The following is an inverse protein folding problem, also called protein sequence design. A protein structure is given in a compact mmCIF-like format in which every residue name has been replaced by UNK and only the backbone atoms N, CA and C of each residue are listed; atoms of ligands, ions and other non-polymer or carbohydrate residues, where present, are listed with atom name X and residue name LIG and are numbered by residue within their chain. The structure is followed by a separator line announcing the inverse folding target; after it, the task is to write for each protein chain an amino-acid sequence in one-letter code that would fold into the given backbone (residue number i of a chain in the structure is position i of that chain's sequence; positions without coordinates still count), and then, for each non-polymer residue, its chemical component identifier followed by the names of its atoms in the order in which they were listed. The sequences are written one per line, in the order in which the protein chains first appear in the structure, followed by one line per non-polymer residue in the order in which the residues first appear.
data_IF_532021775248
#
_entry.id   IF_532021775248
#
_cell.length_a   1.000
_cell.length_b   1.000
_cell.length_c   1.000
_cell.angle_alpha   90.00
_cell.angle_beta   90.00
_cell.angle_gamma   90.00
#
_symmetry.space_group_name_H-M   'P 1'
#
loop_
_entity.id
_entity.type
_entity.pdbx_description
1 polymer ?
#
# COMPACT_ATOMS: atom_id res chain seq x y z
N UNK A 1 -26.99 23.69 -11.57
CA UNK A 1 -27.97 22.30 -11.08
C UNK A 1 -26.98 21.01 -11.57
N UNK A 2 -26.24 20.52 -10.39
CA UNK A 2 -25.96 19.04 -10.91
C UNK A 2 -26.59 17.77 -11.40
N UNK A 3 -26.82 17.40 -12.41
CA UNK A 3 -27.74 16.14 -12.89
C UNK A 3 -27.27 15.18 -12.24
N UNK A 4 -28.45 14.21 -11.83
CA UNK A 4 -29.31 12.91 -11.42
C UNK A 4 -27.89 12.21 -12.08
N UNK A 5 -26.91 11.22 -11.21
CA UNK A 5 -26.33 10.03 -11.48
C UNK A 5 -26.90 8.97 -11.06
N UNK A 6 -26.72 7.58 -12.40
CA UNK A 6 -27.83 6.65 -12.24
C UNK A 6 -26.59 5.59 -12.13
N UNK A 7 -26.92 4.72 -10.78
CA UNK A 7 -25.98 3.66 -10.88
C UNK A 7 -26.87 2.05 -11.68
N UNK A 8 -25.98 1.40 -11.79
CA UNK A 8 -26.05 -0.02 -12.47
C UNK A 8 -27.36 -0.29 -11.87
N UNK A 9 -27.96 -0.02 -11.80
CA UNK A 9 -29.06 -1.16 -11.21
C UNK A 9 -30.77 -0.14 -11.08
N UNK A 10 -30.42 0.97 -11.39
CA UNK A 10 -31.97 2.28 -12.10
C UNK A 10 -32.37 2.45 -10.69
N UNK A 11 -31.92 2.77 -9.67
CA UNK A 11 -32.30 3.15 -8.19
C UNK A 11 -31.67 4.43 -7.92
N UNK A 12 -32.66 5.35 -8.05
CA UNK A 12 -33.01 6.65 -8.17
C UNK A 12 -33.28 6.73 -6.58
N UNK A 13 -31.48 6.58 -5.94
CA UNK A 13 -31.50 7.52 -4.68
C UNK A 13 -31.32 9.05 -4.68
N UNK A 14 -32.10 9.92 -4.13
CA UNK A 14 -32.33 11.05 -3.40
C UNK A 14 -31.24 11.23 -2.85
N UNK A 15 -30.05 12.47 -2.86
CA UNK A 15 -29.09 12.44 -2.17
C UNK A 15 -29.73 13.10 -1.00
N UNK A 16 -29.27 12.30 0.21
CA UNK A 16 -28.76 12.76 1.60
C UNK A 16 -28.27 13.82 1.77
N UNK A 17 -28.94 15.24 1.73
CA UNK A 17 -28.39 16.59 1.99
C UNK A 17 -27.68 16.42 3.52
N UNK A 18 -27.22 15.58 3.88
CA UNK A 18 -26.78 15.81 5.51
C UNK A 18 -25.48 14.74 5.66
N UNK A 19 -24.79 14.34 4.59
CA UNK A 19 -23.38 13.99 4.73
C UNK A 19 -22.06 15.31 4.96
N UNK A 20 -21.90 15.69 5.63
CA UNK A 20 -21.08 16.73 6.50
C UNK A 20 -19.59 16.58 6.92
N UNK A 21 -19.60 15.21 6.71
CA UNK A 21 -18.02 14.53 6.44
C UNK A 21 -17.89 13.25 5.52
N UNK A 22 -16.73 13.63 4.99
CA UNK A 22 -16.47 12.29 4.16
C UNK A 22 -16.50 10.96 5.21
N UNK A 23 -17.72 10.12 5.02
CA UNK A 23 -17.41 8.78 5.60
C UNK A 23 -15.97 7.89 5.42
N UNK A 24 -15.49 7.59 6.53
CA UNK A 24 -14.14 7.41 7.19
C UNK A 24 -13.78 6.01 6.25
N UNK A 25 -12.84 5.62 6.10
CA UNK A 25 -12.12 4.17 5.57
C UNK A 25 -11.79 3.52 7.31
N UNK A 26 -13.23 2.13 6.70
CA UNK A 26 -13.12 1.14 8.02
C UNK A 26 -11.55 0.33 8.04
N UNK A 27 -11.42 -0.08 9.47
CA UNK A 27 -10.30 -0.61 9.59
C UNK A 27 -10.22 -2.14 8.74
N UNK A 28 -11.70 -2.79 8.65
CA UNK A 28 -11.63 -3.87 7.68
C UNK A 28 -10.74 -3.57 6.45
N UNK A 29 -11.06 -2.58 5.72
CA UNK A 29 -11.13 -2.40 4.72
C UNK A 29 -9.01 -1.98 4.17
N UNK A 30 -8.79 -1.63 5.38
CA UNK A 30 -7.53 -1.52 5.53
C UNK A 30 -6.65 -2.42 5.61
N UNK A 31 -7.02 -3.59 6.59
CA UNK A 31 -6.55 -4.82 6.66
C UNK A 31 -6.84 -5.72 5.31
N UNK A 32 -7.87 -5.70 4.94
CA UNK A 32 -8.38 -6.18 3.35
C UNK A 32 -6.74 -5.28 2.10
N UNK A 33 -7.07 -4.24 2.03
CA UNK A 33 -5.79 -3.79 1.38
C UNK A 33 -4.29 -3.88 1.82
N UNK A 34 -3.91 -4.12 3.46
CA UNK A 34 -2.93 -5.01 3.74
C UNK A 34 -2.63 -6.09 3.26
N UNK A 35 -3.44 -7.06 2.91
CA UNK A 35 -3.55 -7.92 2.82
C UNK A 35 -3.23 -8.36 1.37
N UNK A 36 -3.99 -7.37 0.38
CA UNK A 36 -4.11 -7.78 -1.15
C UNK A 36 -2.52 -7.00 -1.41
N UNK A 37 -1.76 -5.79 -1.12
CA UNK A 37 -0.37 -5.53 -1.34
C UNK A 37 0.49 -6.31 -1.13
N UNK A 38 0.42 -6.65 0.35
CA UNK A 38 1.04 -7.87 1.03
C UNK A 38 1.42 -8.70 -0.02
N UNK A 39 0.45 -9.72 -0.58
CA UNK A 39 0.28 -11.13 -1.42
C UNK A 39 0.82 -10.57 -2.73
N UNK A 40 0.81 -9.72 -3.44
CA UNK A 40 1.11 -8.72 -4.48
C UNK A 40 3.12 -8.35 -3.98
N UNK A 41 3.56 -8.43 -3.61
CA UNK A 41 4.91 -7.68 -3.07
C UNK A 41 4.98 -9.59 -2.70
N UNK A 42 4.60 -10.58 -2.47
CA UNK A 42 5.53 -11.82 -2.16
C UNK A 42 5.46 -12.40 -3.29
N UNK A 43 4.84 -12.09 -4.44
CA UNK A 43 4.71 -12.49 -5.97
C UNK A 43 5.89 -11.65 -7.00
N UNK A 44 6.29 -10.46 -6.30
CA UNK A 44 7.08 -9.59 -6.68
C UNK A 44 8.77 -10.22 -6.10
N UNK A 45 8.27 -10.97 -4.91
CA UNK A 45 9.75 -11.22 -4.02
C UNK A 45 10.23 -12.62 -4.49
N UNK A 46 9.13 -13.26 -4.75
CA UNK A 46 9.10 -14.89 -5.10
C UNK A 46 8.33 -15.39 -6.08
N UNK A 47 7.52 -14.75 -7.11
CA UNK A 47 7.25 -15.76 -8.19
C UNK A 47 5.87 -16.45 -7.61
N UNK A 48 5.34 -16.28 -6.13
CA UNK A 48 4.89 -16.99 -5.48
C UNK A 48 4.05 -16.46 -4.14
N UNK A 49 3.12 -16.66 -3.54
CA UNK A 49 2.48 -16.49 -2.61
C UNK A 49 3.19 -17.77 -1.34
N UNK A 50 3.39 -18.72 -1.56
CA UNK A 50 4.94 -19.53 -0.92
C UNK A 50 6.08 -19.52 -0.61
N UNK A 51 6.73 -18.64 -0.86
CA UNK A 51 8.23 -17.92 -0.70
C UNK A 51 9.08 -18.83 0.54
N UNK A 52 8.01 -19.54 1.20
CA UNK A 52 8.77 -20.08 2.23
C UNK A 52 9.45 -20.87 1.91
N UNK A 53 9.10 -21.82 0.83
CA UNK A 53 9.57 -23.32 -0.25
C UNK A 53 10.76 -22.22 -0.76
N UNK A 54 10.73 -20.94 -0.60
CA UNK A 54 12.06 -20.00 -1.91
C UNK A 54 11.06 -19.51 -3.25
N UNK A 55 11.65 -18.71 -3.86
CA UNK A 55 11.48 -18.21 -5.42
C UNK A 55 11.06 -19.96 -5.85
N UNK A 56 10.33 -19.39 -6.74
CA UNK A 56 9.93 -19.94 -7.90
C UNK A 56 11.03 -20.38 -9.05
N UNK A 57 11.42 -21.60 -9.64
CA UNK A 57 13.13 -21.57 -10.06
C UNK A 57 12.77 -20.39 -11.33
N UNK A 58 14.05 -20.16 -11.37
CA UNK A 58 13.76 -18.61 -12.35
C UNK A 58 13.47 -17.62 -12.45
N UNK A 59 12.54 -17.48 -11.05
CA UNK A 59 12.28 -16.10 -10.82
C UNK A 59 13.59 -15.29 -10.27
N UNK A 60 13.28 -13.89 -10.37
CA UNK A 60 13.86 -12.51 -10.18
C UNK A 60 13.37 -12.11 -9.35
N UNK A 61 13.36 -10.98 -8.30
CA UNK A 61 12.94 -10.54 -7.37
C UNK A 61 12.72 -9.35 -7.97
N UNK A 62 11.90 -8.80 -7.31
CA UNK A 62 11.28 -7.03 -8.41
C UNK A 62 11.27 -6.16 -7.00
N UNK A 63 12.12 -5.09 -7.63
CA UNK A 63 11.76 -3.71 -6.11
C UNK A 63 10.70 -3.21 -6.87
N UNK A 64 9.63 -2.27 -6.52
CA UNK A 64 8.91 -1.83 -7.51
C UNK A 64 8.97 -0.11 -7.24
N UNK A 65 10.22 0.32 -6.31
CA UNK A 65 10.54 1.72 -6.23
C UNK A 65 9.98 2.73 -6.54
N UNK A 66 8.29 2.82 -6.89
CA UNK A 66 7.52 4.02 -6.56
C UNK A 66 5.76 3.00 -6.05
N UNK A 67 5.88 2.40 -5.00
CA UNK A 67 4.88 1.60 -4.32
C UNK A 67 3.94 3.00 -3.84
N UNK A 68 2.75 3.74 -4.17
CA UNK A 68 2.27 4.17 -3.46
C UNK A 68 0.54 4.23 -3.99
N UNK A 69 -0.16 4.94 -3.03
CA UNK A 69 -1.58 4.84 -3.77
C UNK A 69 -2.05 5.19 -5.26
N UNK A 70 -1.46 6.16 -6.06
CA UNK A 70 -1.50 6.63 -7.30
C UNK A 70 -1.01 5.59 -8.37
N UNK A 71 -0.43 4.70 -7.98
CA UNK A 71 -0.12 2.93 -8.37
C UNK A 71 -0.63 2.14 -7.95
N UNK A 72 -1.74 1.69 -7.13
CA UNK A 72 -2.82 1.07 -6.61
C UNK A 72 -3.88 1.32 -7.01
N UNK A 73 -4.63 0.07 -8.20
CA UNK A 73 -5.89 -0.17 -8.46
C UNK A 73 -6.73 -0.94 -8.36
N UNK A 74 -8.03 -0.39 -8.36
CA UNK A 74 -9.17 -1.33 -7.66
C UNK A 74 -9.85 -1.70 -8.51
N UNK A 75 -9.93 -2.86 -8.38
CA UNK A 75 -10.29 -4.21 -9.08
C UNK A 75 -11.99 -4.43 -8.51
N UNK A 76 -12.78 -5.13 -9.30
CA UNK A 76 -13.90 -5.60 -8.42
C UNK A 76 -13.94 -6.25 -7.70
N UNK A 77 -14.61 -6.50 -5.94
CA UNK A 77 -14.48 -7.99 -5.29
C UNK A 77 -14.84 -8.52 -5.68
N UNK A 78 -14.45 -9.54 -4.90
CA UNK A 78 -13.96 -11.51 -5.52
C UNK A 78 -15.75 -11.88 -4.84
N UNK A 79 -16.37 -12.52 -5.23
CA UNK A 79 -17.83 -12.92 -4.83
C UNK A 79 -17.35 -13.78 -3.34
N UNK A 80 -16.42 -14.46 -3.08
CA UNK A 80 -16.15 -15.28 -2.48
C UNK A 80 -14.91 -15.20 -1.70
N UNK A 81 -13.95 -13.79 -1.53
CA UNK A 81 -13.34 -13.44 -0.80
C UNK A 81 -13.45 -11.70 -0.45
N UNK A 82 -14.13 -11.41 0.55
CA UNK A 82 -14.26 -10.11 0.49
C UNK A 82 -15.18 -9.19 -0.44
N UNK A 83 -16.54 -9.98 -0.62
CA UNK A 83 -17.23 -9.33 -1.47
C UNK A 83 -17.44 -8.02 -1.43
N UNK A 84 -17.42 -7.42 -0.74
CA UNK A 84 -17.71 -5.57 0.61
C UNK A 84 -16.50 -5.25 -0.25
N UNK A 85 -15.47 -5.34 -0.34
CA UNK A 85 -14.55 -4.54 -0.50
C UNK A 85 -14.00 -4.69 -2.05
N UNK A 86 -13.45 -3.81 -3.01
CA UNK A 86 -12.60 -3.77 -4.15
C UNK A 86 -11.62 -4.91 -3.80
N UNK A 87 -10.70 -5.34 -4.97
CA UNK A 87 -9.21 -6.01 -4.58
C UNK A 87 -8.38 -4.95 -5.31
N UNK A 88 -7.42 -4.46 -4.12
CA UNK A 88 -6.23 -3.93 -4.37
C UNK A 88 -5.39 -4.68 -5.55
N UNK A 89 -4.79 -4.24 -6.46
CA UNK A 89 -3.68 -4.17 -7.46
C UNK A 89 -2.61 -3.10 -7.63
N UNK A 90 -1.25 -3.98 -7.70
CA UNK A 90 -0.44 -2.70 -7.93
C UNK A 90 0.26 -3.02 -9.15
N UNK A 91 0.26 -1.88 -9.98
CA UNK A 91 0.49 -1.30 -11.37
C UNK A 91 1.62 -0.40 -11.32
N UNK A 92 1.94 0.18 -12.81
CA UNK A 92 3.11 0.60 -13.10
C UNK A 92 4.57 0.34 -12.67
N UNK A 93 4.90 -0.43 -13.27
CA UNK A 93 6.61 -1.19 -13.29
C UNK A 93 7.24 -0.46 -13.90
N UNK A 94 7.13 0.84 -14.17
CA UNK A 94 8.45 1.78 -14.89
C UNK A 94 9.35 2.51 -14.59
N UNK A 95 9.54 1.98 -12.82
CA UNK A 95 10.50 2.32 -11.89
C UNK A 95 10.81 1.00 -11.54
N UNK A 96 10.49 -0.25 -12.14
CA UNK A 96 10.68 -1.34 -11.31
C UNK A 96 12.17 -2.02 -11.36
N UNK A 97 12.61 -2.65 -10.57
CA UNK A 97 14.13 -3.27 -10.86
C UNK A 97 14.32 -4.76 -10.40
N UNK A 98 15.29 -5.71 -11.22
CA UNK A 98 15.33 -7.19 -10.61
C UNK A 98 16.75 -6.99 -10.11
N UNK A 99 16.54 -7.68 -8.93
CA UNK A 99 17.80 -7.39 -8.16
C UNK A 99 17.39 -8.23 -7.36
N UNK A 100 18.81 -8.81 -6.82
CA UNK A 100 18.55 -9.69 -5.19
C UNK A 100 19.75 -8.93 -3.94
N UNK A 101 20.16 -9.44 -3.01
CA UNK A 101 21.12 -9.20 -2.14
C UNK A 101 22.31 -9.57 -2.60
N UNK A 102 22.39 -10.70 -3.17
CA UNK A 102 23.64 -11.05 -3.82
C UNK A 102 24.14 -10.63 -4.93
N UNK A 103 23.39 -9.61 -5.60
CA UNK A 103 23.49 -9.23 -6.86
C UNK A 103 24.65 -7.77 -6.99
N UNK A 104 25.77 -8.27 -7.88
CA UNK A 104 27.01 -7.30 -8.04
C UNK A 104 26.61 -5.85 -8.77
N UNK A 105 25.61 -5.70 -9.04
CA UNK A 105 24.88 -4.40 -9.30
C UNK A 105 24.28 -3.45 -8.31
N UNK A 106 23.72 -4.43 -7.09
CA UNK A 106 23.25 -3.67 -6.13
C UNK A 106 24.40 -3.39 -5.34
N UNK A 107 24.15 -2.21 -4.66
CA UNK A 107 22.94 -1.00 -5.23
C UNK A 107 23.79 -0.23 -6.27
N UNK A 108 24.76 -0.11 -6.76
CA UNK A 108 25.05 1.25 -7.73
C UNK A 108 24.67 0.96 -9.34
N UNK A 109 24.40 -0.05 -9.71
CA UNK A 109 23.12 0.03 -11.13
C UNK A 109 21.96 0.32 -10.92
N UNK A 110 21.43 0.09 -9.43
CA UNK A 110 20.04 0.56 -9.56
C UNK A 110 19.94 1.98 -8.85
N UNK A 111 20.85 2.64 -8.97
CA UNK A 111 20.65 4.04 -8.13
C UNK A 111 19.65 5.16 -8.54
N UNK A 112 18.35 5.35 -8.06
CA UNK A 112 17.59 6.69 -8.65
C UNK A 112 18.35 7.74 -8.52
N UNK A 113 18.44 8.46 -10.03
CA UNK A 113 19.25 10.06 -9.58
C UNK A 113 18.24 10.97 -8.75
N UNK A 114 18.97 11.93 -8.14
CA UNK A 114 17.96 12.53 -7.68
C UNK A 114 17.43 12.74 -7.94
N UNK A 115 15.84 12.86 -7.50
CA UNK A 115 14.61 13.12 -7.71
C UNK A 115 13.64 12.30 -8.37
N UNK A 116 13.89 11.24 -8.19
CA UNK A 116 13.28 9.82 -8.75
C UNK A 116 12.31 9.31 -7.60
N UNK A 117 11.40 9.00 -7.93
CA UNK A 117 10.62 8.14 -7.32
C UNK A 117 9.23 9.24 -6.51
N UNK A 118 8.20 9.11 -5.42
CA UNK A 118 6.84 10.07 -5.20
C UNK A 118 7.77 10.36 -3.60
N UNK A 119 7.92 11.52 -3.14
CA UNK A 119 8.03 12.20 -1.82
C UNK A 119 7.30 11.48 -0.53
N UNK A 120 7.71 11.10 -0.07
CA UNK A 120 6.63 10.76 1.24
C UNK A 120 6.83 9.63 1.13
N UNK A 121 7.47 8.58 0.33
CA UNK A 121 7.34 6.54 -0.44
C UNK A 121 8.54 6.38 -0.26
N UNK A 122 9.52 7.23 -0.39
CA UNK A 122 10.69 6.68 -0.67
C UNK A 122 11.56 6.13 0.52
N UNK A 123 11.68 4.44 0.80
CA UNK A 123 12.25 4.13 1.90
C UNK A 123 13.97 4.45 1.54
N UNK A 124 14.34 4.80 2.67
CA UNK A 124 15.83 4.96 3.09
C UNK A 124 17.09 5.25 2.16
N UNK A 125 16.80 3.63 1.75
CA UNK A 125 18.05 2.86 1.22
C UNK A 125 17.83 3.25 -0.28
N UNK A 126 16.62 3.88 -0.83
CA UNK A 126 17.02 4.69 -2.09
C UNK A 126 17.06 6.09 -2.14
N UNK A 127 17.34 6.57 -1.24
CA UNK A 127 17.97 7.84 -0.99
C UNK A 127 20.11 8.29 -1.40
N UNK A 128 20.32 8.69 -2.13
CA UNK A 128 21.71 8.85 -2.21
C UNK A 128 21.86 9.80 -1.28
N UNK A 129 22.80 9.38 -0.03
CA UNK A 129 23.53 10.04 1.50
C UNK A 129 24.72 10.77 0.54
N UNK A 130 25.19 11.81 0.34
CA UNK A 130 26.49 12.68 0.87
C UNK A 130 27.00 12.24 2.04
N UNK A 131 28.40 12.11 1.93
CA UNK A 131 29.51 12.01 3.42
C UNK A 131 29.59 13.36 4.10
N UNK A 132 29.59 13.48 5.17
CA UNK A 132 29.86 15.29 6.05
C UNK A 132 31.65 15.40 5.27
N UNK A 133 32.18 14.11 4.80
CA UNK A 133 33.63 13.98 5.34
C UNK A 133 34.36 14.46 3.47
N UNK A 134 33.30 15.16 2.90
CA UNK A 134 34.12 15.83 1.73
C UNK A 134 33.02 15.27 0.11
N UNK A 135 31.87 14.55 0.21
CA UNK A 135 31.58 14.54 -1.13
C UNK A 135 31.37 13.19 -1.49
N UNK A 136 32.06 12.16 -0.78
CA UNK A 136 31.48 10.59 -1.07
C UNK A 136 30.33 10.61 -0.81
N UNK A 137 29.38 10.10 -2.04
CA UNK A 137 28.29 9.26 -1.92
C UNK A 137 27.93 7.59 -1.63
N UNK A 138 27.59 7.74 -0.84
CA UNK A 138 27.25 6.20 0.25
C UNK A 138 26.17 5.55 -0.25
N UNK A 139 25.80 4.21 -0.32
CA UNK A 139 24.71 3.72 -0.93
C UNK A 139 24.14 2.83 0.00
N UNK A 140 22.96 2.72 0.44
CA UNK A 140 22.71 1.34 1.44
C UNK A 140 22.88 0.35 0.32
N UNK A 141 22.53 -0.55 0.86
CA UNK A 141 22.29 -2.46 -0.09
C UNK A 141 20.76 -2.45 0.03
N UNK A 142 20.13 -2.21 -1.62
CA UNK A 142 18.79 -2.25 -1.69
C UNK A 142 18.57 -3.89 -1.62
N UNK A 143 17.49 -3.53 -0.34
CA UNK A 143 16.92 -5.54 -0.19
C UNK A 143 15.46 -5.51 -1.06
N UNK A 144 15.56 -6.19 -1.64
CA UNK A 144 14.01 -5.89 -2.47
C UNK A 144 12.89 -6.03 -1.57
N UNK A 145 12.58 -7.33 -0.78
CA UNK A 145 11.71 -7.19 0.24
C UNK A 145 11.36 -6.17 1.18
N UNK A 146 12.69 -5.69 1.76
CA UNK A 146 12.16 -4.63 2.73
C UNK A 146 11.70 -3.64 2.18
N UNK A 147 12.34 -2.96 0.98
CA UNK A 147 12.26 -2.23 0.33
C UNK A 147 10.21 -1.79 -0.35
N UNK A 148 10.33 -2.50 -0.80
CA UNK A 148 8.77 -3.52 -1.05
C UNK A 148 7.52 -3.02 0.57
N UNK A 149 8.13 -3.60 1.56
CA UNK A 149 7.40 -3.53 2.66
C UNK A 149 7.11 -2.52 3.20
N UNK A 150 8.32 -1.69 3.16
CA UNK A 150 7.92 0.25 3.23
C UNK A 150 7.05 1.00 2.48
N UNK A 151 6.84 0.43 1.22
CA UNK A 151 6.30 1.15 0.32
C UNK A 151 4.77 0.66 0.84
N UNK A 152 4.37 -0.97 1.12
CA UNK A 152 3.00 -1.09 1.29
C UNK A 152 2.67 -0.22 3.17
N UNK A 153 3.79 -0.54 3.90
CA UNK A 153 3.35 0.41 5.35
C UNK A 153 3.10 1.62 4.88
N UNK A 154 4.01 2.61 3.93
CA UNK A 154 3.75 3.91 3.90
C UNK A 154 2.47 3.59 3.20
N UNK A 155 1.99 3.22 2.33
CA UNK A 155 0.71 3.30 1.63
C UNK A 155 -0.40 3.21 2.28
N UNK A 156 -0.43 2.21 3.17
CA UNK A 156 -1.93 2.21 4.56
C UNK A 156 -1.55 3.26 5.84
N UNK A 157 -0.68 3.47 5.87
CA UNK A 157 -0.48 4.97 6.91
C UNK A 157 -0.75 5.80 6.38
N UNK A 158 -0.86 6.05 5.30
CA UNK A 158 -1.36 7.57 4.62
C UNK A 158 -2.52 7.55 4.20
N UNK A 159 -3.33 6.40 4.02
CA UNK A 159 -4.42 5.86 3.86
C UNK A 159 -5.52 6.09 5.56
N UNK A 160 -4.45 5.67 6.33
CA UNK A 160 -4.68 6.15 7.97
C UNK A 160 -5.13 7.70 8.25
N UNK A 161 -4.09 8.13 7.70
CA UNK A 161 -3.67 9.72 8.00
C UNK A 161 -4.72 10.27 7.07
N UNK A 162 -5.56 9.62 5.84
CA UNK A 162 -6.15 10.95 4.61
C UNK A 162 -4.75 11.69 4.38
N UNK A 163 -3.60 11.65 3.87
CA UNK A 163 -2.67 12.50 4.05
C UNK A 163 -2.60 12.41 2.65
N UNK A 164 -2.80 13.95 1.94
CA UNK A 164 -2.84 13.59 0.02
C UNK A 164 -1.31 14.04 -0.48
N UNK A 165 -0.07 14.62 0.61
CA UNK A 165 1.04 15.27 0.32
C UNK A 165 2.16 15.18 1.13
N UNK A 166 2.28 13.95 1.68
CA UNK A 166 3.34 13.27 2.99
C UNK A 166 4.71 14.36 2.28
N UNK A 167 5.13 14.36 3.51
CA UNK A 167 6.75 14.52 3.57
C UNK A 167 7.35 13.66 3.23
N UNK A 168 9.00 13.71 2.93
CA UNK A 168 9.50 12.52 2.69
C UNK A 168 10.34 12.56 4.46
N UNK A 169 10.24 11.78 4.91
CA UNK A 169 10.71 11.44 6.58
C UNK A 169 11.92 11.65 6.23
N UNK A 170 12.88 11.89 7.09
CA UNK A 170 14.23 12.55 7.27
C UNK A 170 15.20 11.29 8.33
N UNK A 171 14.94 10.44 7.34
CA UNK A 171 15.95 9.05 8.02
C UNK A 171 17.72 9.69 8.18
N UNK A 172 18.37 9.48 9.22
CA UNK A 172 19.35 9.39 9.49
C UNK A 172 20.04 8.11 9.11
N UNK A 173 21.16 8.02 9.11
CA UNK A 173 22.07 6.58 9.25
C UNK A 173 21.52 5.41 10.06
N UNK A 174 21.66 6.49 11.01
CA UNK A 174 21.97 5.68 12.44
C UNK A 174 20.61 6.08 13.36
N UNK A 175 19.51 6.17 12.48
CA UNK A 175 17.90 5.90 13.41
C UNK A 175 17.38 4.78 14.23
N UNK A 176 17.37 4.54 14.90
CA UNK A 176 17.01 3.95 15.60
C UNK A 176 15.29 3.38 15.52
N UNK A 177 14.75 2.18 16.14
CA UNK A 177 13.53 2.25 15.77
C UNK A 177 12.86 3.15 17.08
N UNK A 178 11.36 3.74 16.55
CA UNK A 178 11.03 4.64 17.49
C UNK A 178 11.59 5.86 17.44
N UNK A 179 12.77 6.27 16.41
CA UNK A 179 13.06 7.71 16.59
C UNK A 179 12.13 8.47 16.00
N UNK A 180 11.63 9.89 16.35
CA UNK A 180 11.30 11.05 15.72
C UNK A 180 11.07 11.23 14.89
N UNK A 181 12.62 10.94 13.66
CA UNK A 181 12.64 10.52 12.90
C UNK A 181 11.84 10.05 11.54
N UNK A 182 11.16 8.85 12.08
CA UNK A 182 10.22 7.90 11.61
C UNK A 182 8.97 8.38 11.94
N UNK A 183 8.32 7.55 10.41
CA UNK A 183 6.37 8.56 10.72
C UNK A 183 6.21 7.74 11.59
N UNK A 184 5.30 9.16 11.98
CA UNK A 184 4.45 8.86 13.29
C UNK A 184 3.01 9.06 12.76
N UNK A 185 2.33 7.90 13.20
CA UNK A 185 0.95 8.19 13.60
C UNK A 185 0.09 9.53 13.84
N UNK A 186 -0.78 10.46 13.26
CA UNK A 186 -1.10 11.66 13.62
C UNK A 186 -2.15 11.06 14.65
N UNK A 187 -2.44 12.27 15.91
CA UNK A 187 -3.25 11.75 17.01
C UNK A 187 -4.39 10.56 17.18
N UNK A 188 -5.13 11.42 15.85
CA UNK A 188 -6.65 11.07 15.04
C UNK A 188 -6.58 9.59 14.36
N UNK A 189 -5.42 9.15 14.06
CA UNK A 189 -5.24 7.55 13.96
C UNK A 189 -4.88 7.22 15.12
N UNK A 190 -4.34 7.18 15.79
CA UNK A 190 -4.43 6.70 16.97
C UNK A 190 -5.44 6.17 17.77
N UNK A 191 -6.49 7.78 17.76
CA UNK A 191 -7.89 7.29 18.61
C UNK A 191 -8.92 6.29 17.65
N UNK A 192 -8.44 5.93 16.50
CA UNK A 192 -9.24 5.45 15.18
C UNK A 192 -9.05 4.40 15.10
N UNK A 193 -7.67 3.67 14.81
CA UNK A 193 -7.05 2.61 14.46
C UNK A 193 -6.90 1.73 15.91
N UNK A 194 -6.82 0.33 15.46
CA UNK A 194 -6.50 -0.29 16.51
C UNK A 194 -5.22 -0.27 16.81
N UNK A 195 -4.56 -0.37 17.71
CA UNK A 195 -3.31 -0.85 17.74
C UNK A 195 -2.24 -1.78 17.17
N UNK A 196 -2.96 -3.06 17.28
CA UNK A 196 -2.44 -4.26 16.38
C UNK A 196 -2.33 -3.49 14.77
N UNK A 197 -2.90 -2.89 13.96
CA UNK A 197 -3.15 -1.96 12.94
C UNK A 197 -2.08 -1.66 13.00
N UNK A 198 -1.64 -0.55 13.88
CA UNK A 198 -0.96 0.34 14.08
C UNK A 198 0.42 0.13 14.00
N UNK A 199 0.54 -1.07 14.76
CA UNK A 199 1.95 -1.51 15.00
C UNK A 199 2.69 -2.46 13.90
N UNK A 200 1.74 -2.98 13.27
CA UNK A 200 2.37 -3.78 12.13
C UNK A 200 2.62 -2.89 11.11
N UNK A 201 2.15 -1.33 10.72
CA UNK A 201 2.54 -0.69 10.57
C UNK A 201 3.52 0.28 10.16
N UNK A 202 3.74 -0.02 11.17
CA UNK A 202 5.00 0.71 12.25
C UNK A 202 6.01 0.14 11.74
N UNK A 203 5.91 -1.45 12.04
CA UNK A 203 6.95 -2.30 11.99
C UNK A 203 7.49 -2.41 10.17
N UNK A 204 6.28 -1.49 9.21
CA UNK A 204 6.87 -1.74 7.56
C UNK A 204 7.95 -0.67 7.42
N UNK A 205 7.45 0.26 8.49
CA UNK A 205 7.94 1.89 7.95
C UNK A 205 9.44 2.49 9.04
N UNK A 206 9.58 1.24 9.46
CA UNK A 206 11.23 1.03 9.88
C UNK A 206 12.42 1.71 9.53
N UNK A 207 13.05 2.64 9.52
CA UNK A 207 14.06 3.55 9.14
C UNK A 207 15.28 2.84 8.24
N UNK A 208 15.78 1.75 8.91
CA UNK A 208 16.60 0.95 8.18
C UNK A 208 15.57 -0.70 7.94
N UNK A 209 15.88 -1.00 6.91
CA UNK A 209 15.48 -2.40 5.70
C UNK A 209 15.23 -3.19 7.12
N UNK A 210 17.08 -3.58 7.02
CA UNK A 210 16.61 -4.93 8.40
C UNK A 210 16.00 -4.77 9.79
N UNK A 211 15.54 -3.58 9.95
CA UNK A 211 14.46 -3.76 11.22
C UNK A 211 12.84 -3.59 11.24
N UNK A 212 12.63 -3.74 9.90
CA UNK A 212 11.42 -3.88 9.04
C UNK A 212 10.93 -4.89 9.32
N UNK A 213 9.69 -5.42 9.31
CA UNK A 213 9.03 -7.09 9.58
C UNK A 213 9.37 -7.60 8.29
N UNK A 214 9.65 -8.60 8.45
CA UNK A 214 10.10 -9.97 7.39
C UNK A 214 8.18 -10.13 6.38
N UNK A 215 8.39 -10.22 5.01
CA UNK A 215 7.24 -9.73 4.36
C UNK A 215 6.34 -11.23 4.64
N UNK A 216 6.90 -12.03 4.76
CA UNK A 216 6.01 -13.29 5.19
C UNK A 216 5.64 -13.69 6.30
N UNK A 217 6.56 -12.39 7.31
CA UNK A 217 5.88 -12.67 8.64
C UNK A 217 4.77 -11.53 8.88
N UNK A 218 4.78 -10.75 8.12
CA UNK A 218 3.66 -9.46 8.30
C UNK A 218 1.95 -10.34 7.18
N UNK A 219 2.33 -11.49 5.74
CA UNK A 219 1.45 -11.93 5.87
C UNK A 219 0.32 -12.54 6.59
N UNK A 220 1.52 -13.35 7.25
CA UNK A 220 1.30 -14.13 8.90
C UNK A 220 0.49 -13.52 10.10
N UNK A 221 0.87 -12.45 10.16
CA UNK A 221 0.46 -11.92 11.12
C UNK A 221 -0.94 -10.67 10.50
N UNK A 222 -0.99 -10.59 9.50
CA UNK A 222 -2.21 -10.20 8.74
C UNK A 222 -3.48 -11.24 9.33
N UNK A 223 -3.07 -12.15 8.00
CA UNK A 223 -4.06 -13.80 8.26
C UNK A 223 -4.08 -13.80 9.60
N UNK A 224 -3.73 -14.12 10.42
CA UNK A 224 -3.78 -14.32 12.13
C UNK A 224 -5.12 -13.44 12.78
N UNK A 225 -4.84 -12.15 12.37
CA UNK A 225 -5.70 -10.89 12.51
C UNK A 225 -7.03 -11.41 11.70
N UNK A 226 -7.25 -11.63 10.83
CA UNK A 226 -8.56 -11.47 9.80
C UNK A 226 -8.97 -12.36 10.33
N UNK A 227 -8.41 -13.87 10.74
CA UNK A 227 -9.32 -14.91 11.27
C UNK A 227 -9.59 -14.44 12.96
N UNK A 228 -8.77 -14.06 13.45
CA UNK A 228 -9.36 -14.01 15.04
C UNK A 228 -10.29 -12.27 15.07
N UNK A 229 -10.20 -11.98 14.11
CA UNK A 229 -11.11 -10.45 14.48
C UNK A 229 -12.52 -10.96 13.72
N UNK A 230 -13.80 -11.16 14.34
CA UNK A 230 -15.23 -11.02 13.99
C UNK A 230 -15.51 -10.34 12.75
N UNK A 231 -15.54 -9.07 13.13
CA UNK A 231 -15.51 -8.47 11.47
C UNK A 231 -15.03 -8.67 10.25
N UNK A 232 -13.82 -8.61 10.56
CA UNK A 232 -13.34 -9.62 9.11
C UNK A 232 -13.02 -10.66 8.72
N UNK A 233 -13.52 -11.56 9.52
CA UNK A 233 -14.17 -12.75 9.33
C UNK A 233 -15.44 -12.85 8.96
N UNK A 234 -16.49 -11.76 9.61
CA UNK A 234 -17.82 -11.49 8.49
C UNK A 234 -17.99 -11.03 7.38
N UNK A 235 -17.26 -9.67 6.99
CA UNK A 235 -16.73 -8.49 5.96
C UNK A 235 -15.97 -10.09 5.15
N UNK A 236 -14.83 -10.72 5.02
CA UNK A 236 -14.47 -11.89 3.90
C UNK A 236 -15.75 -12.71 3.54
N UNK A 237 -16.54 -13.09 4.26
CA UNK A 237 -17.44 -14.57 4.28
C UNK A 237 -18.95 -14.03 4.06
N UNK A 238 -18.71 -12.37 3.84
CA UNK A 238 -20.59 -11.91 3.43
C UNK A 238 -20.96 -12.48 2.18
N UNK A 239 -21.35 -13.11 1.54
CA UNK A 239 -22.17 -13.13 0.52
C UNK A 239 -23.70 -13.00 0.89
N UNK A 240 -23.59 -11.57 0.01
CA UNK A 240 -25.32 -11.44 0.02
C UNK A 240 -25.54 -10.13 0.83
N UNK A 241 -24.39 -9.37 1.87
CA UNK A 241 -24.94 -8.04 1.94
C UNK A 241 -23.64 -7.30 2.45
N UNK A 242 -23.39 -6.30 1.99
CA UNK A 242 -21.70 -5.77 2.40
C UNK A 242 -22.34 -5.04 3.95
N UNK A 243 -23.26 -4.61 4.12
CA UNK A 243 -23.55 -4.06 5.43
C UNK A 243 -23.36 -2.35 5.18
N UNK A 244 -23.87 -1.78 6.29
CA UNK A 244 -23.82 -0.32 6.52
C UNK A 244 -21.99 0.19 6.12
N UNK A 245 -21.20 -0.79 6.98
CA UNK A 245 -19.75 -0.34 6.16
C UNK A 245 -19.61 -0.07 4.95
N UNK A 246 -19.94 -1.60 4.12
CA UNK A 246 -19.33 -1.70 2.62
C UNK A 246 -20.23 -0.59 1.59
N UNK A 247 -21.80 -0.55 2.26
CA UNK A 247 -22.31 0.58 1.15
C UNK A 247 -21.83 1.99 1.54
N UNK A 248 -21.50 2.56 2.75
CA UNK A 248 -20.42 3.56 3.12
C UNK A 248 -19.52 3.88 2.17
N UNK A 249 -18.64 2.77 1.85
CA UNK A 249 -17.49 2.06 1.55
C UNK A 249 -17.56 2.69 -0.40
N UNK A 250 -18.38 2.34 -0.94
CA UNK A 250 -18.86 2.44 -2.16
C UNK A 250 -19.45 3.73 -2.41
N UNK A 251 -20.30 4.69 -1.92
CA UNK A 251 -20.68 6.11 -1.82
C UNK A 251 -19.58 6.85 -1.72
N UNK A 252 -18.40 6.56 -1.03
CA UNK A 252 -17.45 7.61 -0.98
C UNK A 252 -16.71 7.54 -1.96
N UNK A 253 -16.37 6.30 -2.31
CA UNK A 253 -15.02 5.60 -3.73
C UNK A 253 -15.87 6.25 -5.26
N UNK A 254 -17.25 5.98 -5.63
CA UNK A 254 -18.26 6.26 -6.53
C UNK A 254 -17.41 8.17 -6.59
N UNK A 255 -17.72 8.72 -5.70
CA UNK A 255 -17.60 10.11 -5.73
C UNK A 255 -15.77 10.65 -6.28
N UNK A 256 -15.25 9.76 -5.59
CA UNK A 256 -13.12 9.40 -6.42
C UNK A 256 -13.48 9.34 -7.67
N UNK A 257 -14.23 10.06 -8.55
CA UNK A 257 -14.18 10.01 -10.20
C UNK A 257 -13.04 9.98 -11.12
N UNK A 258 -11.93 10.19 -9.74
CA UNK A 258 -10.11 9.69 -10.62
C UNK A 258 -10.02 8.69 -11.18
N UNK A 259 -10.39 7.61 -11.17
CA UNK A 259 -10.10 6.34 -11.28
C UNK A 259 -10.99 5.62 -12.06
N UNK A 260 -12.03 5.91 -12.77
CA UNK A 260 -12.81 5.44 -13.78
C UNK A 260 -12.88 5.64 -14.96
N UNK A 261 -11.65 6.95 -15.44
CA UNK A 261 -11.52 7.07 -16.48
C UNK A 261 -10.58 7.13 -17.69
N UNK A 262 -9.15 5.68 -17.43
CA UNK A 262 -8.52 4.83 -17.95
C UNK A 262 -9.36 4.17 -19.08
N UNK A 263 -10.62 3.54 -19.21
CA UNK A 263 -11.17 2.48 -20.31
C UNK A 263 -11.71 3.04 -21.02
N UNK A 264 -11.61 4.38 -21.50
CA UNK A 264 -12.79 4.33 -22.63
C UNK A 264 -11.78 4.98 -23.35
N UNK A 265 -10.96 4.05 -24.03
CA UNK A 265 -10.44 4.00 -25.71
C UNK A 265 -11.30 4.66 -26.74
N UNK A 266 -11.08 5.72 -27.32
CA UNK A 266 -11.75 6.32 -28.61
C UNK A 266 -11.56 5.50 -29.38
N UNK A 267 -12.55 4.66 -29.94
CA UNK A 267 -12.96 3.89 -31.22
C UNK A 267 -12.36 4.66 -32.33
N UNK A 268 -11.23 4.71 -32.73
CA UNK A 268 -10.62 4.86 -34.09
C UNK A 268 -11.56 4.05 -35.25
N UNK A 269 -12.55 4.66 -36.06
CA UNK A 269 -13.44 4.21 -37.17
C UNK A 269 -12.42 4.73 -38.27
N UNK A 270 -11.71 4.20 -39.06
CA UNK A 270 -11.29 4.83 -40.29
C UNK A 270 -11.01 6.53 -40.24
#
# INVERSE_FOLDING_TARGET
MPEEFVTWKNNKNKLLKSAVQPLDIPEAALWKFFLDLTNACLFMAYGTLDGDNGATDGWRSIVHRDLKPDNVFLSEPQENDWPSYPTARIGDFGMAVYTHLGDPENPQGYFMRSGLGTIGYIPVEHIIRNRDDGGRQYFDQLDPDASNVWGIGATIMRMMAREADPSQPDYARDTLPGDPSEPQFTPISRTRFSETLMDLVEQCVRGRGRDRILLMDLRRRILEHIVRNADCTRLQSAVNDPGEAGRAFHLEFDRVDKYKRHFARPARGR
#
